data_IF_286031536848
#
_entry.id   IF_286031536848
#
_cell.length_a   1.000
_cell.length_b   1.000
_cell.length_c   1.000
_cell.angle_alpha   90.00
_cell.angle_beta   90.00
_cell.angle_gamma   90.00
#
_symmetry.space_group_name_H-M   'P 1'
#
loop_
_entity.id
_entity.type
_entity.pdbx_description
1 polymer ?
#
# COMPACT_ATOMS: atom_id res chain seq x y z
N UNK A 1 23.51 -7.08 1.73
CA UNK A 1 21.70 -6.50 1.99
C UNK A 1 21.53 -7.43 3.15
N UNK A 2 20.60 -6.72 3.82
CA UNK A 2 20.30 -7.34 5.14
C UNK A 2 19.36 -8.38 4.86
N UNK A 3 19.36 -9.61 5.39
CA UNK A 3 18.51 -10.90 5.20
C UNK A 3 17.38 -10.77 5.98
N UNK A 4 16.42 -10.31 5.18
CA UNK A 4 15.32 -10.72 5.69
C UNK A 4 14.80 -11.46 6.25
N UNK A 5 13.93 -11.54 7.82
CA UNK A 5 13.34 -12.65 8.73
C UNK A 5 11.90 -12.97 8.45
N UNK A 6 11.41 -11.81 8.07
CA UNK A 6 9.72 -12.22 8.57
C UNK A 6 8.97 -11.30 6.90
N UNK A 7 9.74 -11.15 5.76
CA UNK A 7 9.33 -11.15 4.90
C UNK A 7 10.24 -11.41 3.91
N UNK A 8 9.60 -11.74 2.64
CA UNK A 8 10.11 -12.08 1.14
C UNK A 8 10.43 -10.66 0.54
N UNK A 9 11.66 -10.55 -0.04
CA UNK A 9 11.30 -9.62 -1.65
C UNK A 9 12.09 -10.28 -2.61
N UNK A 10 11.47 -10.41 -3.56
CA UNK A 10 11.71 -11.15 -4.91
C UNK A 10 11.44 -10.20 -6.20
N UNK A 11 12.11 -9.78 -7.16
CA UNK A 11 11.91 -9.11 -7.96
C UNK A 11 12.35 -10.12 -9.40
N UNK A 12 11.31 -9.97 -10.42
CA UNK A 12 11.18 -10.65 -11.48
C UNK A 12 10.89 -9.60 -12.52
N UNK A 13 11.25 -9.60 -14.02
CA UNK A 13 10.66 -9.21 -14.95
C UNK A 13 9.86 -8.00 -14.86
N UNK A 14 10.60 -6.71 -13.80
CA UNK A 14 10.13 -5.28 -13.29
C UNK A 14 9.08 -5.56 -12.30
N UNK A 15 9.09 -6.63 -11.50
CA UNK A 15 7.75 -6.64 -11.09
C UNK A 15 8.75 -6.91 -9.51
N UNK A 16 8.54 -6.35 -8.60
CA UNK A 16 9.03 -6.86 -7.29
C UNK A 16 7.76 -7.26 -6.56
N UNK A 17 7.69 -8.60 -5.45
CA UNK A 17 7.15 -9.52 -4.86
C UNK A 17 7.39 -9.01 -3.16
N UNK A 18 7.03 -8.76 -2.38
CA UNK A 18 7.46 -8.73 -1.33
C UNK A 18 6.20 -9.76 -0.83
N UNK A 19 6.25 -10.80 0.07
CA UNK A 19 5.89 -11.58 1.01
C UNK A 19 5.87 -11.53 2.14
N UNK A 20 4.61 -11.65 3.15
CA UNK A 20 4.46 -11.36 4.65
C UNK A 20 4.48 -12.92 4.77
N UNK A 21 5.72 -13.11 5.60
CA UNK A 21 6.59 -14.35 5.87
C UNK A 21 6.86 -15.34 7.01
N UNK A 22 5.31 -15.05 7.73
CA UNK A 22 5.21 -16.04 9.25
C UNK A 22 4.08 -17.15 9.13
N UNK A 23 4.04 -17.77 8.06
CA UNK A 23 2.73 -18.52 8.25
C UNK A 23 2.56 -19.18 9.20
N UNK A 24 3.35 -20.17 9.82
CA UNK A 24 3.33 -20.28 11.00
C UNK A 24 2.22 -19.84 12.27
N UNK A 25 2.23 -18.30 12.39
CA UNK A 25 1.75 -17.24 12.90
C UNK A 25 0.80 -17.07 12.17
N UNK A 26 0.13 -17.23 10.90
CA UNK A 26 -0.54 -16.60 10.09
C UNK A 26 -0.39 -14.81 9.53
N UNK A 27 1.00 -15.18 9.49
CA UNK A 27 1.82 -13.57 9.12
C UNK A 27 1.22 -12.39 10.29
N UNK A 28 1.46 -13.29 11.18
CA UNK A 28 0.84 -11.87 12.25
C UNK A 28 2.09 -10.79 12.44
N UNK A 29 1.92 -9.45 12.59
CA UNK A 29 2.41 -8.56 12.48
C UNK A 29 3.41 -8.02 13.43
N UNK A 30 4.31 -7.76 13.49
CA UNK A 30 5.42 -7.27 14.64
C UNK A 30 6.28 -6.09 14.07
N UNK A 31 6.65 -5.72 14.93
CA UNK A 31 7.96 -4.47 14.91
C UNK A 31 9.44 -4.58 13.68
N UNK A 32 9.67 -6.31 13.92
CA UNK A 32 10.48 -6.97 13.01
C UNK A 32 10.14 -6.46 11.47
N UNK A 33 8.69 -7.22 11.55
CA UNK A 33 8.01 -7.08 9.97
C UNK A 33 7.66 -5.57 9.67
N UNK A 34 7.10 -4.85 10.59
CA UNK A 34 7.01 -3.41 10.11
C UNK A 34 8.48 -2.70 9.58
N UNK A 35 9.22 -2.64 10.12
CA UNK A 35 10.55 -2.57 9.54
C UNK A 35 10.88 -2.90 8.40
N UNK A 36 11.55 -4.09 8.27
CA UNK A 36 11.72 -4.85 7.07
C UNK A 36 10.68 -4.88 5.66
N UNK A 37 9.41 -4.18 5.86
CA UNK A 37 8.54 -3.46 4.96
C UNK A 37 8.76 -2.63 4.61
N UNK A 38 8.84 -0.87 5.43
CA UNK A 38 9.91 -0.22 5.03
C UNK A 38 10.85 -0.01 4.17
N UNK A 39 11.82 -0.63 4.89
CA UNK A 39 12.81 -1.01 3.66
C UNK A 39 13.09 -1.67 2.28
N UNK A 40 11.74 -2.87 2.88
CA UNK A 40 11.93 -2.94 1.14
C UNK A 40 11.39 -2.21 0.26
N UNK A 41 10.17 -1.11 0.62
CA UNK A 41 10.02 -0.41 0.16
C UNK A 41 10.94 0.74 -0.15
N UNK A 42 11.85 0.82 0.52
CA UNK A 42 12.91 2.27 0.05
C UNK A 42 13.88 0.92 -1.04
N UNK A 43 13.98 -0.14 -0.98
CA UNK A 43 14.79 -1.18 -1.98
C UNK A 43 13.84 -0.90 -3.34
N UNK A 44 12.97 -1.01 -3.12
CA UNK A 44 11.98 -1.04 -4.33
C UNK A 44 11.64 0.35 -5.10
N UNK A 45 11.69 1.28 -4.36
CA UNK A 45 11.28 2.95 -5.07
C UNK A 45 12.88 3.29 -5.38
N UNK A 46 14.24 3.19 -4.90
CA UNK A 46 15.81 3.23 -5.51
C UNK A 46 15.64 2.43 -6.54
N UNK A 47 15.33 1.57 -6.81
CA UNK A 47 15.35 0.44 -7.85
C UNK A 47 14.19 1.10 -9.34
N UNK A 48 15.42 1.75 -10.39
CA UNK A 48 14.61 2.00 -11.41
C UNK A 48 14.29 0.55 -12.36
N UNK A 49 14.30 -0.09 -12.16
CA UNK A 49 14.21 -1.70 -12.72
C UNK A 49 12.91 -2.11 -12.25
N UNK A 50 12.23 -1.88 -11.01
CA UNK A 50 10.85 -2.39 -10.53
C UNK A 50 9.94 -1.12 -10.93
N UNK A 51 9.11 -1.82 -11.52
CA UNK A 51 8.06 -0.89 -12.30
C UNK A 51 6.62 -0.96 -11.45
N UNK A 52 6.65 -1.99 -10.59
CA UNK A 52 5.01 -2.53 -9.88
C UNK A 52 5.59 -2.99 -8.74
N UNK A 53 4.81 -3.52 -7.68
CA UNK A 53 4.78 -3.93 -6.02
C UNK A 53 3.88 -5.10 -5.98
N UNK A 54 4.21 -6.28 -6.16
CA UNK A 54 2.80 -6.96 -5.55
C UNK A 54 2.85 -7.04 -4.06
N UNK A 55 2.24 -7.05 -3.17
CA UNK A 55 2.14 -7.42 -1.92
C UNK A 55 1.38 -8.38 -1.46
N UNK A 56 2.00 -9.53 -0.93
CA UNK A 56 0.69 -10.91 -0.69
C UNK A 56 1.17 -11.73 1.10
N UNK A 57 0.80 -12.43 1.77
CA UNK A 57 1.67 -13.34 2.91
C UNK A 57 1.29 -14.60 2.01
N UNK A 58 2.16 -15.33 3.01
CA UNK A 58 3.02 -16.73 2.79
C UNK A 58 1.92 -17.99 3.49
N UNK A 59 1.64 -18.67 2.26
CA UNK A 59 0.91 -19.95 2.51
C UNK A 59 -0.94 -19.51 2.00
N UNK A 60 -1.87 -20.12 2.26
CA UNK A 60 -2.82 -20.44 1.66
C UNK A 60 -4.12 -19.57 2.88
N UNK A 61 -3.81 -19.61 4.31
CA UNK A 61 -4.77 -18.91 5.16
C UNK A 61 -4.89 -17.82 5.46
N UNK A 62 -4.10 -16.55 5.70
CA UNK A 62 -3.64 -15.60 5.79
C UNK A 62 -2.99 -14.57 5.17
N UNK A 63 -3.82 -13.50 4.98
CA UNK A 63 -2.75 -12.36 4.08
C UNK A 63 -1.83 -11.70 5.51
N UNK A 64 -2.39 -11.44 6.59
CA UNK A 64 -2.06 -10.89 7.92
C UNK A 64 -2.87 -11.09 9.08
N UNK A 65 -3.05 -11.79 10.17
CA UNK A 65 -4.26 -12.08 11.11
C UNK A 65 -4.31 -10.77 12.10
N UNK A 66 -3.28 -9.64 11.86
CA UNK A 66 -3.33 -8.69 12.93
C UNK A 66 -1.85 -8.64 13.51
N UNK A 67 -1.82 -8.01 14.57
CA UNK A 67 -0.69 -8.02 15.47
C UNK A 67 -0.07 -9.16 16.00
N UNK A 68 0.76 -9.19 16.52
CA UNK A 68 0.99 -10.28 17.00
C UNK A 68 0.93 -10.12 18.27
N UNK A 69 0.19 -11.13 18.68
CA UNK A 69 -0.64 -10.97 20.21
C UNK A 69 0.11 -11.87 21.34
N UNK A 70 1.07 -12.44 21.15
CA UNK A 70 1.94 -13.66 22.11
C UNK A 70 2.44 -12.45 22.75
N UNK A 71 1.97 -12.19 24.38
CA UNK A 71 2.85 -11.47 25.50
C UNK A 71 3.99 -11.88 24.95
N UNK A 72 5.38 -10.63 25.39
CA UNK A 72 6.71 -10.70 26.31
C UNK A 72 6.70 -11.55 27.18
N UNK A 73 7.09 -11.81 27.95
CA UNK A 73 7.36 -12.48 29.12
C UNK A 73 7.34 -11.21 30.01
N UNK A 74 6.21 -11.22 31.00
CA UNK A 74 5.70 -10.53 31.86
C UNK A 74 5.02 -9.18 31.28
N UNK A 75 4.59 -8.93 30.34
CA UNK A 75 3.45 -7.80 29.47
C UNK A 75 2.13 -8.31 29.27
N UNK A 76 1.06 -7.87 30.54
CA UNK A 76 0.02 -7.76 30.59
C UNK A 76 -1.10 -7.50 29.17
N UNK A 77 -0.26 -7.13 28.26
CA UNK A 77 -0.87 -6.26 27.32
C UNK A 77 -0.29 -5.71 26.45
N UNK A 78 -0.16 -5.89 25.12
CA UNK A 78 0.94 -6.12 23.70
C UNK A 78 0.65 -4.23 22.96
N UNK A 79 -0.83 -3.41 23.46
CA UNK A 79 -0.92 -2.80 23.28
C UNK A 79 -0.63 -1.61 24.08
N UNK A 80 0.08 -2.21 25.47
CA UNK A 80 0.42 -1.36 26.80
C UNK A 80 1.88 -1.43 26.34
N UNK A 81 2.30 0.46 25.98
CA UNK A 81 3.82 0.35 26.25
C UNK A 81 4.62 0.55 27.69
N UNK A 82 5.57 0.12 27.57
CA UNK A 82 6.03 -0.63 29.11
C UNK A 82 7.04 0.82 29.41
N UNK A 83 7.38 1.96 28.70
CA UNK A 83 7.71 3.11 28.87
C UNK A 83 6.49 4.02 28.64
N UNK A 84 6.14 4.88 30.16
CA UNK A 84 5.38 6.26 30.20
C UNK A 84 6.01 6.82 29.49
N UNK A 85 4.96 7.65 28.58
CA UNK A 85 5.77 8.77 27.67
C UNK A 85 4.50 9.73 28.29
N UNK A 86 4.87 11.23 29.02
CA UNK A 86 4.03 12.20 29.48
C UNK A 86 3.45 13.39 28.38
N UNK A 87 4.69 13.47 27.31
CA UNK A 87 4.08 14.30 26.23
C UNK A 87 3.78 13.24 24.89
N UNK A 88 2.60 13.34 24.67
CA UNK A 88 1.36 12.43 23.31
C UNK A 88 2.39 12.67 21.75
N UNK A 89 3.06 13.98 21.79
CA UNK A 89 3.54 14.15 20.71
C UNK A 89 5.19 13.63 20.52
N UNK A 90 5.61 12.92 21.80
CA UNK A 90 6.38 12.60 20.87
C UNK A 90 6.66 10.94 20.40
N UNK A 91 7.61 10.92 19.67
CA UNK A 91 7.53 10.23 18.82
C UNK A 91 7.85 8.75 19.09
N UNK A 92 7.46 8.36 19.74
CA UNK A 92 7.56 6.78 20.66
C UNK A 92 5.95 6.64 20.79
N UNK A 93 5.30 7.42 20.52
CA UNK A 93 3.83 7.41 20.94
C UNK A 93 3.21 7.07 19.24
N UNK A 94 3.62 6.92 18.33
CA UNK A 94 3.23 6.39 17.14
C UNK A 94 2.85 5.53 16.49
N UNK A 95 1.95 4.79 16.46
CA UNK A 95 1.53 3.27 15.60
C UNK A 95 2.74 3.10 14.79
N UNK A 96 3.04 1.67 14.88
CA UNK A 96 3.94 0.68 13.96
C UNK A 96 3.03 0.69 13.05
N UNK A 97 2.17 0.39 12.31
CA UNK A 97 1.04 0.49 11.20
C UNK A 97 0.90 1.78 10.74
N UNK A 98 1.05 2.98 11.43
CA UNK A 98 0.93 4.14 10.79
C UNK A 98 2.22 4.76 10.13
N UNK A 99 3.23 4.45 11.66
CA UNK A 99 4.69 4.51 10.12
C UNK A 99 4.73 3.62 9.02
N UNK A 100 4.32 2.00 9.10
CA UNK A 100 4.29 1.81 8.03
C UNK A 100 3.80 2.08 6.58
N UNK A 101 2.14 2.34 7.29
CA UNK A 101 1.50 3.19 5.91
C UNK A 101 1.44 4.28 5.74
N UNK A 102 2.26 5.55 6.01
CA UNK A 102 2.55 6.50 5.63
C UNK A 102 3.76 6.55 4.81
N UNK A 103 4.79 5.21 5.11
CA UNK A 103 5.79 4.63 4.00
C UNK A 103 4.80 4.40 2.72
N UNK A 104 4.07 3.43 2.45
CA UNK A 104 3.53 3.09 1.56
C UNK A 104 3.03 3.93 1.08
N UNK A 105 1.78 5.01 1.43
CA UNK A 105 1.97 6.13 0.94
C UNK A 105 2.41 6.99 0.11
N UNK A 106 3.86 7.40 0.75
CA UNK A 106 4.80 7.87 -0.07
C UNK A 106 5.86 6.51 -1.02
N UNK A 107 5.21 5.67 -1.45
CA UNK A 107 6.51 4.80 -2.44
C UNK A 107 6.09 5.47 -3.67
N UNK A 108 6.84 5.33 -4.77
CA UNK A 108 6.98 6.09 -5.67
C UNK A 108 6.79 5.02 -6.96
N UNK A 109 6.53 3.73 -6.11
CA UNK A 109 5.71 2.82 -7.37
C UNK A 109 4.37 2.08 -7.45
N UNK A 110 3.63 1.61 -8.05
CA UNK A 110 2.33 1.23 -7.66
C UNK A 110 2.19 0.03 -6.80
N UNK A 111 1.59 -0.19 -6.07
CA UNK A 111 1.21 -1.23 -4.44
C UNK A 111 0.04 -1.68 -4.80
N UNK A 112 0.23 -2.91 -5.26
CA UNK A 112 -0.61 -4.13 -5.64
C UNK A 112 -0.73 -5.05 -4.30
N UNK A 113 -2.14 -5.12 -3.73
CA UNK A 113 -2.46 -5.81 -2.82
C UNK A 113 -2.97 -6.87 -3.34
N UNK A 114 -2.79 -8.34 -3.13
CA UNK A 114 -2.77 -9.71 -3.33
C UNK A 114 -3.41 -10.50 -2.09
N UNK A 115 -4.71 -10.00 -1.14
CA UNK A 115 -4.98 -9.96 -0.33
C UNK A 115 -5.52 -12.33 -0.03
N UNK A 116 -4.32 -12.97 0.20
CA UNK A 116 -4.79 -14.16 0.18
C UNK A 116 -5.29 -15.30 1.19
N UNK A 117 -5.93 -14.63 1.97
CA UNK A 117 -6.69 -15.19 3.07
C UNK A 117 -7.24 -14.13 4.17
N UNK A 118 -6.97 -13.92 5.29
CA UNK A 118 -7.31 -13.41 6.56
C UNK A 118 -6.73 -12.52 6.88
N UNK A 119 -7.05 -11.48 6.53
CA UNK A 119 -6.59 -9.52 6.79
C UNK A 119 -7.68 -9.23 8.23
N UNK A 120 -7.25 -8.72 9.51
CA UNK A 120 -7.51 -8.55 10.54
C UNK A 120 -6.57 -7.29 11.40
N UNK A 121 -7.35 -6.53 11.91
CA UNK A 121 -6.81 -5.51 12.15
C UNK A 121 -5.69 -5.09 11.46
N UNK A 122 -4.32 -4.54 11.73
CA UNK A 122 -3.70 -3.95 11.18
C UNK A 122 -3.44 -4.73 9.82
N UNK A 123 -3.45 -6.28 9.77
CA UNK A 123 -3.60 -7.06 8.59
C UNK A 123 -4.60 -6.40 7.17
N UNK A 124 -5.62 -5.58 7.92
CA UNK A 124 -6.21 -4.90 7.04
C UNK A 124 -6.26 -3.59 7.00
N UNK A 125 -5.63 -2.93 7.60
CA UNK A 125 -5.15 -1.41 7.51
C UNK A 125 -3.73 -1.30 6.94
N UNK A 126 -3.34 -2.12 6.42
CA UNK A 126 -1.75 -1.69 6.00
C UNK A 126 -1.88 -1.84 4.72
N UNK A 127 -3.31 -2.63 4.15
CA UNK A 127 -3.34 -2.55 2.77
C UNK A 127 -4.25 -1.08 2.44
N UNK A 128 -4.74 -0.57 3.12
CA UNK A 128 -5.80 0.64 2.82
C UNK A 128 -4.86 2.07 1.78
N UNK A 129 -3.59 2.13 1.65
CA UNK A 129 -2.68 2.73 1.03
C UNK A 129 -2.48 2.01 -0.50
N UNK A 130 -2.54 0.70 -0.12
CA UNK A 130 -2.50 -0.11 -1.98
C UNK A 130 -2.96 0.44 -3.04
N UNK A 131 -2.71 1.17 -4.07
CA UNK A 131 -3.54 1.48 -5.27
C UNK A 131 -4.67 0.42 -5.64
N UNK A 132 -4.24 -0.63 -5.54
CA UNK A 132 -5.38 -1.83 -6.14
C UNK A 132 -5.03 -2.72 -4.76
N UNK A 133 -6.57 -3.53 -4.89
CA UNK A 133 -6.35 -4.43 -3.69
C UNK A 133 -7.67 -5.43 -4.74
N UNK A 134 -6.77 -6.96 -4.41
CA UNK A 134 -7.28 -8.20 -5.33
C UNK A 134 -7.63 -8.98 -3.97
N UNK A 135 -8.32 -9.84 -3.87
CA UNK A 135 -8.04 -10.85 -2.80
C UNK A 135 -8.68 -12.22 -3.40
N UNK A 136 -8.47 -13.42 -2.47
CA UNK A 136 -8.96 -14.91 -2.73
C UNK A 136 -10.83 -15.10 -2.09
N UNK A 137 -11.08 -15.90 -2.95
CA UNK A 137 -12.59 -16.28 -2.54
C UNK A 137 -12.81 -16.38 -0.86
N UNK A 138 -11.92 -16.79 -0.57
CA UNK A 138 -11.51 -17.51 0.74
C UNK A 138 -11.54 -16.25 2.01
N UNK A 139 -10.79 -15.19 1.53
CA UNK A 139 -10.30 -13.81 2.24
C UNK A 139 -11.71 -13.61 2.96
N UNK A 140 -10.96 -12.97 4.44
CA UNK A 140 -12.34 -12.24 5.20
C UNK A 140 -11.55 -11.17 5.86
N UNK A 141 -12.09 -10.08 5.86
CA UNK A 141 -11.78 -8.48 6.50
C UNK A 141 -12.38 -8.40 7.58
N UNK A 142 -11.53 -7.30 8.73
CA UNK A 142 -12.29 -7.10 10.09
C UNK A 142 -11.53 -5.96 10.42
N UNK A 143 -12.15 -4.77 10.90
CA UNK A 143 -11.63 -3.54 11.42
C UNK A 143 -12.25 -3.94 13.03
N UNK A 144 -11.47 -5.07 13.61
CA UNK A 144 -11.74 -5.73 15.17
C UNK A 144 -11.00 -4.95 16.12
N UNK A 145 -10.80 -3.48 16.26
CA UNK A 145 -10.42 -2.68 16.96
C UNK A 145 -11.36 -2.32 18.38
N UNK A 146 -12.34 -1.83 18.21
CA UNK A 146 -13.51 -1.66 19.02
C UNK A 146 -13.73 -3.02 19.68
N UNK A 147 -13.37 -3.97 19.31
CA UNK A 147 -14.02 -5.46 20.03
C UNK A 147 -12.85 -5.70 20.83
N UNK A 148 -11.38 -4.62 21.06
CA UNK A 148 -10.48 -4.99 22.02
C UNK A 148 -10.24 -3.79 23.17
N UNK A 149 -11.03 -2.74 22.63
CA UNK A 149 -11.35 -2.00 23.61
C UNK A 149 -10.26 -1.01 23.25
N UNK A 150 -9.51 -0.88 21.67
CA UNK A 150 -8.55 0.06 21.09
C UNK A 150 -9.38 0.86 20.39
N UNK A 151 -8.93 1.70 19.49
CA UNK A 151 -8.78 2.44 18.31
C UNK A 151 -8.89 2.03 16.91
N UNK A 152 -9.18 2.30 15.77
CA UNK A 152 -8.43 2.01 14.49
C UNK A 152 -7.64 2.84 14.48
N UNK A 153 -6.09 1.97 13.96
CA UNK A 153 -4.42 2.68 13.75
C UNK A 153 -4.41 2.69 12.35
N UNK A 154 -3.04 2.84 11.93
CA UNK A 154 -2.62 2.78 10.44
C UNK A 154 -3.68 4.11 9.51
N UNK A 155 -3.51 5.07 9.86
CA UNK A 155 -4.21 6.23 9.25
C UNK A 155 -5.42 5.67 8.36
N UNK A 156 -6.25 4.85 9.28
CA UNK A 156 -7.18 4.00 8.45
C UNK A 156 -8.45 5.29 9.31
N UNK A 157 -8.38 5.55 9.99
CA UNK A 157 -9.50 6.40 9.94
C UNK A 157 -9.37 7.86 8.78
N UNK A 158 -8.26 7.78 8.24
CA UNK A 158 -8.17 9.19 6.44
C UNK A 158 -8.71 7.87 5.78
N UNK A 159 -8.29 6.60 5.61
CA UNK A 159 -7.93 6.09 4.12
C UNK A 159 -9.60 5.82 3.91
N UNK A 160 -9.81 4.39 5.34
CA UNK A 160 -10.84 3.62 5.01
C UNK A 160 -12.58 4.33 4.73
N UNK A 161 -12.38 5.68 5.06
CA UNK A 161 -13.75 6.67 4.94
C UNK A 161 -13.69 6.81 3.15
N UNK A 162 -12.73 6.74 2.85
CA UNK A 162 -12.61 7.21 1.60
C UNK A 162 -12.44 6.40 -0.11
N UNK A 163 -12.12 5.27 0.25
CA UNK A 163 -12.52 3.90 -0.41
C UNK A 163 -13.99 3.33 -0.09
N UNK A 164 -14.55 2.90 0.98
CA UNK A 164 -15.63 2.67 1.29
C UNK A 164 -17.01 3.30 1.54
N UNK A 165 -16.62 4.44 1.75
CA UNK A 165 -17.83 5.94 1.98
C UNK A 165 -17.58 6.11 3.92
N UNK A 166 -18.17 7.06 4.08
CA UNK A 166 -18.43 7.34 5.88
C UNK A 166 -19.28 6.01 6.59
N UNK A 167 -20.43 5.63 5.91
CA UNK A 167 -21.43 4.72 6.47
C UNK A 167 -20.52 3.08 6.65
N UNK A 168 -20.20 3.30 5.58
CA UNK A 168 -19.54 1.73 5.72
C UNK A 168 -18.46 1.57 6.54
N UNK A 169 -17.69 2.68 6.61
CA UNK A 169 -16.22 2.64 7.45
C UNK A 169 -16.94 2.76 9.10
N UNK A 170 -17.70 3.57 9.62
CA UNK A 170 -18.20 3.66 10.93
C UNK A 170 -18.84 2.16 11.04
N UNK A 171 -19.67 1.45 10.07
CA UNK A 171 -20.05 0.18 10.56
C UNK A 171 -19.06 -0.90 11.25
N UNK A 172 -18.12 -1.03 10.50
CA UNK A 172 -17.31 -1.93 10.09
C UNK A 172 -16.53 -1.66 11.57
N UNK A 173 -16.05 -0.16 11.75
CA UNK A 173 -15.15 -0.08 12.59
C UNK A 173 -15.66 -0.43 13.72
N UNK A 174 -16.86 0.36 14.15
CA UNK A 174 -17.97 0.20 15.61
C UNK A 174 -18.13 -1.37 16.04
N UNK A 175 -18.37 -1.87 15.09
CA UNK A 175 -19.03 -3.48 15.07
C UNK A 175 -17.82 -4.36 15.46
N UNK A 176 -16.46 -3.89 14.77
CA UNK A 176 -15.41 -4.34 14.55
C UNK A 176 -15.69 -6.79 14.04
N UNK A 177 -16.90 -6.78 13.52
CA UNK A 177 -17.37 -7.97 12.65
C UNK A 177 -16.28 -8.38 11.55
N UNK A 178 -16.16 -9.44 11.26
CA UNK A 178 -15.73 -10.36 10.46
C UNK A 178 -16.91 -10.05 9.22
N UNK A 179 -16.44 -9.64 8.33
CA UNK A 179 -16.87 -10.10 6.42
C UNK A 179 -15.90 -10.34 5.59
N UNK A 180 -16.51 -11.14 4.54
CA UNK A 180 -16.12 -11.57 3.48
C UNK A 180 -15.68 -10.70 2.05
N UNK A 181 -14.61 -11.94 1.44
CA UNK A 181 -14.46 -11.12 0.05
C UNK A 181 -15.45 -10.29 -1.12
N UNK A 182 -16.87 -11.06 -0.70
CA UNK A 182 -18.11 -10.66 -1.35
C UNK A 182 -17.81 -9.39 -1.02
N UNK A 183 -18.66 -9.24 0.15
CA UNK A 183 -19.02 -7.67 0.84
C UNK A 183 -17.78 -6.83 0.90
N UNK A 184 -16.50 -7.27 0.68
CA UNK A 184 -15.69 -6.35 0.80
C UNK A 184 -15.38 -5.55 -1.08
N UNK A 185 -15.58 -6.44 -1.67
CA UNK A 185 -15.89 -6.15 -3.24
C UNK A 185 -17.13 -5.49 -3.32
N UNK A 186 -18.19 -5.79 -3.03
CA UNK A 186 -19.59 -4.86 -3.17
C UNK A 186 -19.52 -3.36 -2.27
N UNK A 187 -18.12 -3.26 -1.29
CA UNK A 187 -18.57 -2.05 -0.61
C UNK A 187 -17.41 -0.77 -1.00
N UNK A 188 -16.38 -1.82 -2.11
CA UNK A 188 -15.08 -0.74 -2.73
C UNK A 188 -13.54 -1.26 -1.89
N UNK A 189 -13.70 -1.85 -0.97
CA UNK A 189 -12.78 -2.26 -0.57
C UNK A 189 -12.03 -3.34 -1.22
N UNK A 190 -11.61 -3.96 -1.80
CA UNK A 190 -11.37 -4.61 -3.05
C UNK A 190 -11.49 -4.21 -4.45
N UNK A 191 -11.02 -4.60 -5.37
CA UNK A 191 -11.56 -4.18 -6.95
C UNK A 191 -12.33 -5.78 -7.51
N UNK A 192 -11.33 -7.28 -6.94
CA UNK A 192 -11.81 -8.12 -7.71
C UNK A 192 -11.20 -9.28 -6.34
N UNK A 193 -12.33 -10.47 -7.01
CA UNK A 193 -12.40 -11.54 -5.99
C UNK A 193 -12.08 -12.64 -7.16
N UNK A 194 -11.34 -13.73 -6.49
CA UNK A 194 -10.47 -14.65 -7.33
C UNK A 194 -10.89 -16.01 -6.64
N UNK A 195 -10.39 -17.25 -7.74
CA UNK A 195 -10.15 -18.30 -6.94
C UNK A 195 -8.20 -18.41 -6.05
N UNK A 196 -8.72 -19.03 -4.99
CA UNK A 196 -7.11 -18.97 -4.43
C UNK A 196 -6.21 -18.88 -5.33
N UNK A 197 -6.19 -20.20 -5.95
CA UNK A 197 -5.35 -20.55 -7.04
C UNK A 197 -4.95 -19.46 -8.33
N UNK A 198 -5.80 -18.85 -8.62
CA UNK A 198 -5.74 -18.05 -9.43
C UNK A 198 -5.51 -16.42 -9.24
N UNK A 199 -5.33 -16.00 -7.59
CA UNK A 199 -5.12 -14.68 -7.43
C UNK A 199 -3.60 -14.03 -7.78
N UNK A 200 -2.99 -14.62 -7.32
CA UNK A 200 -1.57 -14.20 -8.15
C UNK A 200 -1.24 -14.42 -9.25
N UNK A 201 -1.62 -14.87 -10.12
CA UNK A 201 -1.76 -14.75 -11.58
C UNK A 201 -2.16 -13.57 -11.81
N UNK A 202 -3.46 -12.74 -11.40
CA UNK A 202 -4.16 -11.88 -11.53
C UNK A 202 -3.64 -10.65 -11.37
N UNK A 203 -2.61 -10.35 -10.24
CA UNK A 203 -2.06 -9.70 -9.45
C UNK A 203 -0.76 -9.67 -10.22
N UNK A 204 -0.30 -10.37 -11.05
CA UNK A 204 0.74 -10.41 -11.75
C UNK A 204 0.52 -9.75 -13.33
N UNK A 205 -0.71 -10.40 -14.27
CA UNK A 205 -1.30 -9.71 -15.01
C UNK A 205 -1.92 -8.45 -14.71
N UNK A 206 -2.51 -7.41 -13.91
CA UNK A 206 -2.13 -6.11 -13.98
C UNK A 206 -1.41 -5.62 -13.54
N UNK A 207 -0.26 -6.19 -12.85
CA UNK A 207 1.47 -5.61 -12.80
C UNK A 207 2.29 -5.47 -13.57
N UNK A 208 1.89 -6.37 -14.98
CA UNK A 208 2.04 -6.23 -16.22
C UNK A 208 1.80 -5.52 -17.00
N UNK A 209 0.55 -5.20 -16.91
CA UNK A 209 -0.44 -4.02 -17.49
C UNK A 209 0.11 -2.45 -17.32
N UNK A 210 0.75 -2.34 -16.06
CA UNK A 210 1.46 -1.28 -15.43
C UNK A 210 2.27 -1.43 -16.28
N UNK A 211 3.32 -2.49 -15.92
CA UNK A 211 4.84 -2.20 -16.23
C UNK A 211 5.31 -2.31 -17.79
N UNK A 212 4.80 -3.19 -18.60
CA UNK A 212 5.10 -3.61 -20.15
C UNK A 212 4.51 -2.07 -20.80
N UNK A 213 3.31 -1.52 -20.25
CA UNK A 213 2.54 -0.47 -20.81
C UNK A 213 2.84 0.70 -20.32
N UNK A 214 3.36 1.43 -19.94
CA UNK A 214 3.51 2.86 -18.95
C UNK A 214 4.35 3.33 -19.00
N UNK A 215 4.68 4.70 -18.99
CA UNK A 215 6.06 5.27 -18.24
C UNK A 215 5.94 4.77 -17.15
N UNK A 216 7.33 5.32 -16.64
CA UNK A 216 7.24 5.00 -15.05
C UNK A 216 7.16 6.21 -14.60
N UNK A 217 8.09 7.35 -15.11
CA UNK A 217 7.82 8.80 -14.25
C UNK A 217 5.99 9.08 -14.10
N UNK A 218 5.57 9.15 -15.61
CA UNK A 218 3.75 9.31 -15.50
C UNK A 218 3.10 8.52 -14.28
N UNK A 219 3.21 7.15 -14.16
CA UNK A 219 3.11 6.07 -13.58
C UNK A 219 3.39 6.84 -11.78
N UNK A 220 4.77 6.95 -11.47
CA UNK A 220 4.98 7.58 -10.43
C UNK A 220 3.97 8.87 -9.87
N UNK A 221 4.56 10.23 -11.11
CA UNK A 221 3.22 11.17 -10.85
C UNK A 221 1.68 11.17 -10.35
N UNK A 222 1.12 10.14 -11.59
CA UNK A 222 -0.05 9.80 -11.26
C UNK A 222 -0.59 9.27 -10.18
N UNK A 223 -0.09 8.44 -9.49
CA UNK A 223 -0.18 8.26 -8.04
C UNK A 223 0.18 9.24 -7.03
N UNK A 224 1.03 10.06 -7.30
CA UNK A 224 0.97 11.13 -6.00
C UNK A 224 -0.03 12.09 -6.68
N UNK A 225 -0.13 12.30 -7.08
CA UNK A 225 -1.24 13.43 -7.68
C UNK A 225 -2.66 12.84 -7.25
N UNK A 226 -2.95 11.57 -7.50
CA UNK A 226 -4.39 11.11 -7.19
C UNK A 226 -4.50 11.32 -5.95
N UNK A 227 -3.80 10.42 -4.86
CA UNK A 227 -3.44 10.07 -3.53
C UNK A 227 -3.55 11.35 -3.33
N UNK A 228 -2.82 12.90 -2.89
CA UNK A 228 -2.52 14.33 -2.67
C UNK A 228 -3.88 15.25 -3.12
N UNK A 229 -4.29 14.92 -3.78
CA UNK A 229 -4.97 16.24 -4.39
C UNK A 229 -6.11 15.74 -4.45
N UNK A 230 -6.43 14.61 -4.06
CA UNK A 230 -7.59 14.22 -3.70
C UNK A 230 -8.53 14.67 -2.63
N UNK A 231 -7.52 15.02 -1.82
CA UNK A 231 -7.99 15.87 0.15
C UNK A 231 -8.10 16.92 -0.35
N UNK A 232 -7.79 17.39 -1.10
CA UNK A 232 -7.96 18.73 -1.29
C UNK A 232 -8.92 19.81 -1.43
N UNK A 233 -9.15 21.11 -1.14
CA UNK A 233 -10.65 21.71 -0.37
C UNK A 233 -11.07 22.12 -2.23
N UNK A 234 -10.12 22.50 -3.52
CA UNK A 234 -10.39 23.16 -3.80
C UNK A 234 -10.00 22.47 -5.66
N UNK A 235 -10.74 22.08 -7.23
CA UNK A 235 -9.97 21.16 -7.83
C UNK A 235 -8.70 22.66 -8.46
N UNK A 236 -9.10 23.99 -8.22
CA UNK A 236 -7.40 25.22 -8.66
C UNK A 236 -6.05 24.22 -8.26
N UNK A 237 -6.36 23.70 -7.11
CA UNK A 237 -4.89 23.13 -6.67
C UNK A 237 -4.49 21.89 -7.83
N UNK A 238 -5.60 20.90 -7.58
CA UNK A 238 -5.24 19.79 -8.73
C UNK A 238 -4.79 20.46 -10.08
N UNK A 239 -5.25 21.56 -10.28
CA UNK A 239 -5.05 21.86 -12.25
C UNK A 239 -3.90 23.04 -12.01
N UNK A 240 -3.43 23.56 -11.22
CA UNK A 240 -2.11 23.83 -11.20
C UNK A 240 -0.84 22.96 -11.21
N UNK A 241 -1.32 21.56 -10.55
CA UNK A 241 0.16 20.41 -10.90
C UNK A 241 -0.51 20.03 -12.37
N UNK A 242 -1.54 19.43 -12.49
CA UNK A 242 -2.15 18.84 -13.83
C UNK A 242 -1.30 19.56 -14.58
N UNK A 243 -1.58 20.90 -14.99
CA UNK A 243 -0.92 21.75 -15.95
C UNK A 243 0.60 21.90 -16.11
N UNK A 244 1.44 21.92 -14.64
CA UNK A 244 2.48 21.63 -14.60
C UNK A 244 3.28 20.63 -15.57
N UNK A 245 2.21 18.72 -14.58
CA UNK A 245 2.91 17.58 -15.02
C UNK A 245 2.80 17.64 -16.38
N UNK A 246 1.69 17.90 -17.17
CA UNK A 246 1.85 18.07 -18.44
C UNK A 246 2.56 18.64 -19.27
N UNK A 247 2.73 19.68 -19.17
CA UNK A 247 3.55 20.96 -19.51
C UNK A 247 5.29 20.35 -19.62
N UNK A 248 5.73 19.78 -18.18
CA UNK A 248 6.66 19.02 -18.50
C UNK A 248 7.15 17.76 -18.77
N UNK A 249 6.30 17.05 -19.09
CA UNK A 249 6.27 15.53 -19.37
C UNK A 249 5.95 15.25 -20.55
N UNK A 250 5.19 16.48 -21.37
CA UNK A 250 4.70 16.27 -22.65
C UNK A 250 6.12 16.91 -23.21
N UNK A 251 7.10 16.96 -22.63
CA UNK A 251 8.47 17.47 -23.50
C UNK A 251 9.69 16.49 -23.28
N UNK A 252 9.40 15.15 -22.22
CA UNK A 252 10.05 14.41 -21.95
C UNK A 252 10.55 12.91 -23.06
N UNK A 253 11.28 12.39 -22.94
CA UNK A 253 11.58 11.35 -23.91
C UNK A 253 10.40 9.81 -24.16
N UNK A 254 9.85 9.88 -22.75
CA UNK A 254 8.91 9.25 -22.80
C UNK A 254 7.77 9.33 -23.81
N UNK A 255 7.36 10.86 -23.38
CA UNK A 255 6.01 11.37 -24.21
C UNK A 255 6.29 11.20 -25.89
N UNK A 256 7.83 11.21 -26.48
CA UNK A 256 7.98 11.44 -27.77
C UNK A 256 7.61 9.73 -27.70
N UNK A 257 8.33 9.08 -27.18
CA UNK A 257 8.18 7.42 -27.66
C UNK A 257 6.57 6.92 -27.16
N UNK A 258 5.68 7.30 -26.34
CA UNK A 258 4.69 7.04 -26.19
C UNK A 258 3.31 7.07 -27.82
N UNK A 259 3.81 8.77 -28.11
CA UNK A 259 3.57 9.36 -29.60
C UNK A 259 3.80 8.32 -30.45
N UNK A 260 4.84 7.99 -30.83
CA UNK A 260 5.56 7.52 -31.15
C UNK A 260 5.15 6.01 -31.39
N UNK A 261 5.30 4.94 -30.56
CA UNK A 261 4.90 3.43 -30.11
C UNK A 261 3.64 3.33 -31.01
N UNK A 262 2.42 4.64 -30.58
CA UNK A 262 0.89 4.19 -30.87
C UNK A 262 0.86 4.57 -32.63
N UNK A 263 1.58 5.48 -32.83
CA UNK A 263 1.46 5.57 -34.25
C UNK A 263 2.07 4.09 -35.51
N UNK A 264 2.77 4.05 -34.76
CA UNK A 264 4.02 2.86 -35.35
C UNK A 264 2.96 1.40 -34.67
N UNK A 265 2.38 1.47 -34.12
CA UNK A 265 1.31 0.41 -33.38
C UNK A 265 1.82 -1.31 -32.68
N UNK A 266 3.26 -0.46 -31.96
CA UNK A 266 4.12 -1.58 -31.27
C UNK A 266 4.07 -0.95 -29.92
N UNK A 267 4.30 -1.79 -29.27
CA UNK A 267 4.96 -1.84 -27.60
C UNK A 267 5.85 -0.42 -27.32
N UNK A 268 5.47 -0.01 -26.52
CA UNK A 268 6.36 1.08 -26.35
C UNK A 268 7.58 0.76 -25.43
N UNK A 269 8.68 1.24 -25.79
CA UNK A 269 9.64 1.19 -24.90
C UNK A 269 10.54 2.48 -24.29
N UNK A 270 9.77 2.88 -22.96
CA UNK A 270 9.88 4.21 -22.31
C UNK A 270 11.57 4.17 -21.40
N UNK A 271 12.16 5.41 -21.95
CA UNK A 271 13.59 5.28 -21.61
C UNK A 271 13.95 6.24 -20.15
N UNK A 272 12.48 6.98 -19.97
CA UNK A 272 12.88 7.78 -18.34
C UNK A 272 12.41 7.00 -17.14
N UNK A 273 13.54 6.89 -16.38
CA UNK A 273 13.44 6.52 -15.04
C UNK A 273 13.06 7.46 -13.75
N UNK A 274 12.56 6.95 -12.72
CA UNK A 274 11.99 7.50 -11.71
C UNK A 274 13.18 8.34 -11.09
N UNK A 275 14.12 8.03 -10.70
CA UNK A 275 15.47 8.51 -10.20
C UNK A 275 16.12 9.28 -10.81
N UNK A 276 16.08 9.76 -12.53
CA UNK A 276 16.28 10.59 -13.16
C UNK A 276 15.54 11.48 -13.52
N UNK A 277 14.16 11.07 -13.95
CA UNK A 277 13.70 11.92 -14.61
C UNK A 277 12.19 12.89 -14.24
N UNK A 278 12.02 12.51 -12.93
CA UNK A 278 10.97 12.85 -12.13
C UNK A 278 11.36 14.69 -12.35
N UNK A 279 9.77 15.36 -12.13
CA UNK A 279 9.57 17.18 -12.88
C UNK A 279 10.71 17.44 -11.46
N UNK A 280 11.05 18.47 -11.61
CA UNK A 280 11.99 19.47 -10.23
C UNK A 280 10.95 20.03 -9.59
N UNK A 281 9.27 20.17 -9.54
CA UNK A 281 8.81 20.55 -8.98
C UNK A 281 8.13 19.34 -8.05
N UNK A 282 9.02 18.03 -8.23
CA UNK A 282 8.21 17.00 -7.32
C UNK A 282 9.46 16.97 -6.40
N UNK A 283 8.76 16.47 -5.04
CA UNK A 283 7.36 16.85 -4.34
C UNK A 283 7.02 18.27 -4.52
N UNK A 284 5.70 18.41 -4.77
CA UNK A 284 5.11 19.98 -4.58
C UNK A 284 4.70 20.25 -3.13
N UNK A 285 4.96 19.20 -2.32
CA UNK A 285 4.23 18.89 -1.16
C UNK A 285 5.08 18.95 0.22
N UNK A 286 4.81 19.59 1.23
CA UNK A 286 5.83 19.47 2.49
C UNK A 286 4.99 18.19 3.40
N UNK A 287 5.93 17.54 4.01
CA UNK A 287 5.28 16.51 4.34
C UNK A 287 4.99 16.73 5.83
N UNK A 288 4.04 16.82 6.58
CA UNK A 288 3.77 16.75 7.74
C UNK A 288 4.22 16.35 9.02
N UNK A 289 4.93 16.87 9.84
CA UNK A 289 5.66 16.54 11.42
C UNK A 289 4.62 15.66 12.09
N UNK A 290 4.71 15.33 13.33
CA UNK A 290 4.06 13.88 13.81
C UNK A 290 3.70 15.07 14.99
N UNK A 291 4.54 16.69 15.24
CA UNK A 291 3.70 17.37 16.31
C UNK A 291 2.49 17.89 16.68
#
# INVERSE_FOLDING_TARGET
MSEFTQIKLDTADGIATLTLSRPEKMNAFTGVMMQEMIDAIDITDANDSVRAVIVTGEGERAFCAGADLTPDEGAGNVFARHDPVDDLSDTRVRDGGGRLVLRLFNSQKPLIGACNGVAVGVGATMQLPFDMRLCSDNARFGFVFARRGITPEACSSWFLPRLVGMQTALEWCMTGRIFDAGEARERGLVRSVHPQGELMDAAVSLAREIADNTSAVSVAMTRAMLWRLSATDHPMMAHRIDSRSIYRLGKSEDSKEGVRSFLEKRPPAYPDTVSENMPDFYPWWDEPGYE
#
